data_IF_233425742770
#
_entry.id   IF_233425742770
#
_cell.length_a   1.000
_cell.length_b   1.000
_cell.length_c   1.000
_cell.angle_alpha   90.00
_cell.angle_beta   90.00
_cell.angle_gamma   90.00
#
_symmetry.space_group_name_H-M   'P 1'
#
loop_
_entity.id
_entity.type
_entity.pdbx_description
1 polymer ?
#
# COMPACT_ATOMS: atom_id res chain seq x y z
N UNK A 1 42.89 -9.80 -45.62
CA UNK A 1 42.84 -9.82 -44.63
C UNK A 1 41.74 -10.67 -43.52
N UNK A 2 41.77 -11.30 -42.79
CA UNK A 2 40.57 -11.99 -42.38
C UNK A 2 40.23 -11.36 -41.04
N UNK A 3 39.31 -10.52 -40.77
CA UNK A 3 38.69 -9.52 -40.22
C UNK A 3 38.80 -10.22 -38.40
N UNK A 4 39.14 -10.05 -37.74
CA UNK A 4 39.17 -10.62 -35.89
C UNK A 4 38.42 -9.64 -35.78
N UNK A 5 38.03 -10.06 -34.42
CA UNK A 5 36.72 -9.51 -33.37
C UNK A 5 37.58 -9.82 -32.00
N UNK A 6 37.24 -8.71 -31.31
CA UNK A 6 37.41 -8.72 -29.45
C UNK A 6 35.83 -8.64 -29.40
N UNK A 7 35.77 -9.40 -28.04
CA UNK A 7 34.57 -8.43 -27.49
C UNK A 7 35.01 -7.88 -25.75
N UNK A 8 34.48 -7.33 -24.99
CA UNK A 8 34.37 -7.02 -23.61
C UNK A 8 33.28 -7.66 -23.13
N UNK A 9 33.52 -8.67 -22.28
CA UNK A 9 32.20 -9.28 -21.43
C UNK A 9 31.68 -8.55 -20.23
N UNK A 10 30.99 -9.09 -19.71
CA UNK A 10 29.84 -8.37 -18.88
C UNK A 10 30.69 -8.54 -17.47
N UNK A 11 31.63 -8.82 -17.17
CA UNK A 11 33.09 -9.21 -16.39
C UNK A 11 34.36 -7.91 -16.39
N UNK A 12 34.01 -7.37 -17.46
CA UNK A 12 35.27 -5.96 -18.21
C UNK A 12 36.13 -7.33 -18.28
N UNK A 13 36.33 -8.15 -18.60
CA UNK A 13 37.49 -9.18 -19.29
C UNK A 13 37.44 -8.65 -21.37
N UNK A 14 38.67 -8.90 -21.75
CA UNK A 14 38.65 -9.20 -23.14
C UNK A 14 38.63 -10.29 -23.60
N UNK A 15 37.99 -10.81 -24.91
CA UNK A 15 37.63 -11.92 -25.12
C UNK A 15 38.13 -12.17 -26.84
N UNK A 16 38.47 -13.09 -27.33
CA UNK A 16 39.49 -13.18 -28.73
C UNK A 16 40.92 -12.56 -28.33
N UNK A 17 41.23 -12.93 -29.94
CA UNK A 17 40.44 -12.45 -30.85
C UNK A 17 40.22 -13.78 -31.58
N UNK A 18 38.23 -13.23 -32.01
CA UNK A 18 37.46 -14.17 -32.63
C UNK A 18 37.07 -13.97 -33.88
N UNK A 19 37.00 -15.05 -34.88
CA UNK A 19 35.94 -14.97 -36.27
C UNK A 19 34.94 -14.24 -36.13
N UNK A 20 34.30 -13.67 -37.52
CA UNK A 20 32.83 -13.43 -37.51
C UNK A 20 31.75 -14.80 -37.67
N UNK A 21 32.18 -15.43 -37.88
CA UNK A 21 31.26 -17.18 -37.46
C UNK A 21 31.65 -17.43 -36.24
N UNK A 22 32.49 -17.22 -34.98
CA UNK A 22 32.27 -17.48 -33.35
C UNK A 22 31.40 -16.57 -33.21
N UNK A 23 31.61 -15.30 -33.49
CA UNK A 23 30.41 -14.38 -32.83
C UNK A 23 28.90 -14.28 -33.21
N UNK A 24 29.06 -14.81 -34.16
CA UNK A 24 27.54 -15.35 -34.76
C UNK A 24 27.22 -16.51 -33.92
N UNK A 25 27.68 -17.42 -33.76
CA UNK A 25 27.76 -18.87 -32.99
C UNK A 25 27.39 -18.06 -31.07
N UNK A 26 28.16 -17.13 -31.16
CA UNK A 26 28.15 -16.96 -29.78
C UNK A 26 26.84 -16.28 -29.59
N UNK A 27 26.15 -15.18 -30.44
CA UNK A 27 24.66 -14.79 -30.77
C UNK A 27 23.61 -15.80 -30.56
N UNK A 28 23.73 -16.95 -31.12
CA UNK A 28 23.16 -17.85 -31.29
C UNK A 28 22.82 -18.65 -30.00
N UNK A 29 23.91 -18.65 -29.34
CA UNK A 29 24.00 -19.24 -27.60
C UNK A 29 23.61 -18.38 -26.99
N UNK A 30 22.99 -17.09 -27.15
CA UNK A 30 22.65 -15.92 -26.05
C UNK A 30 23.43 -15.46 -25.22
N UNK A 31 25.24 -15.89 -25.55
CA UNK A 31 25.90 -14.82 -25.22
C UNK A 31 26.66 -13.95 -25.20
N UNK A 32 26.26 -13.12 -26.61
CA UNK A 32 26.48 -12.51 -27.04
C UNK A 32 25.50 -11.13 -27.12
N UNK A 33 25.46 -10.11 -26.48
CA UNK A 33 24.05 -9.06 -26.44
C UNK A 33 24.20 -7.92 -27.24
N UNK A 34 23.59 -7.42 -27.93
CA UNK A 34 23.70 -6.43 -28.39
C UNK A 34 23.93 -4.77 -28.40
N UNK A 35 24.63 -4.74 -27.21
CA UNK A 35 24.85 -3.68 -26.25
C UNK A 35 26.59 -4.10 -25.89
N UNK A 36 27.06 -5.40 -26.10
CA UNK A 36 28.62 -5.51 -26.27
C UNK A 36 29.53 -4.64 -26.80
N UNK A 37 30.26 -4.10 -26.19
CA UNK A 37 31.47 -3.81 -26.87
C UNK A 37 32.31 -4.54 -27.46
N UNK A 38 32.15 -4.25 -29.04
CA UNK A 38 33.20 -5.05 -30.04
C UNK A 38 33.85 -4.29 -30.97
N UNK A 39 35.33 -4.87 -30.79
CA UNK A 39 36.81 -4.19 -31.81
C UNK A 39 37.12 -4.54 -32.67
N UNK A 40 37.45 -3.79 -33.74
CA UNK A 40 36.99 -4.88 -35.11
C UNK A 40 38.48 -4.59 -35.87
N UNK A 41 39.42 -5.15 -36.27
CA UNK A 41 40.73 -4.93 -36.53
C UNK A 41 40.81 -3.41 -37.37
N UNK A 42 40.01 -3.59 -38.27
CA UNK A 42 40.05 -2.45 -39.47
C UNK A 42 39.58 -1.11 -38.36
N UNK A 43 39.04 -1.01 -37.01
CA UNK A 43 38.67 0.28 -36.52
C UNK A 43 39.37 0.57 -35.00
N UNK A 44 39.59 1.83 -35.39
CA UNK A 44 40.17 2.67 -33.87
C UNK A 44 39.69 2.32 -32.86
N UNK A 45 38.29 2.21 -32.29
CA UNK A 45 37.42 2.02 -31.28
C UNK A 45 36.75 0.42 -31.42
N UNK A 46 36.00 0.45 -30.00
CA UNK A 46 35.03 -0.17 -29.76
C UNK A 46 33.90 0.51 -29.56
N UNK A 47 33.12 -0.71 -30.55
CA UNK A 47 31.53 -0.36 -30.72
C UNK A 47 30.63 -1.19 -30.25
N UNK A 48 29.46 -0.77 -29.76
CA UNK A 48 29.07 -1.65 -29.46
C UNK A 48 28.03 -2.60 -30.83
N UNK A 49 27.87 -4.23 -30.64
CA UNK A 49 27.74 -5.08 -31.25
C UNK A 49 26.80 -4.86 -32.25
N UNK A 50 25.26 -4.03 -31.61
CA UNK A 50 24.28 -3.92 -32.48
C UNK A 50 24.87 -2.95 -33.84
N UNK A 51 25.83 -2.29 -34.09
CA UNK A 51 26.39 -1.53 -34.98
C UNK A 51 27.39 -2.23 -36.47
N UNK A 52 27.18 -3.35 -36.02
CA UNK A 52 28.25 -4.04 -36.90
C UNK A 52 26.88 -4.79 -37.84
N UNK A 53 26.58 -4.64 -38.97
CA UNK A 53 25.67 -5.13 -40.06
C UNK A 53 25.73 -6.62 -40.37
N UNK A 54 27.03 -7.54 -40.34
CA UNK A 54 27.47 -8.47 -40.19
C UNK A 54 27.16 -9.47 -39.21
N UNK A 55 26.77 -8.72 -37.89
CA UNK A 55 26.16 -9.45 -36.69
C UNK A 55 24.76 -9.72 -36.67
N UNK A 56 24.42 -10.48 -37.68
CA UNK A 56 22.91 -10.66 -37.46
C UNK A 56 21.82 -11.32 -36.02
N UNK A 57 21.19 -10.46 -35.25
CA UNK A 57 20.59 -10.33 -34.28
C UNK A 57 19.49 -11.01 -35.03
N UNK A 58 19.32 -12.64 -34.73
CA UNK A 58 17.87 -12.76 -34.75
C UNK A 58 17.29 -11.72 -33.53
N UNK A 59 16.44 -11.32 -33.75
CA UNK A 59 15.64 -10.28 -32.50
C UNK A 59 14.82 -12.05 -32.36
N UNK A 60 15.38 -12.08 -30.93
CA UNK A 60 14.87 -12.64 -30.01
C UNK A 60 13.68 -11.52 -29.21
N UNK A 61 12.38 -12.19 -29.39
CA UNK A 61 11.60 -10.72 -29.27
C UNK A 61 12.06 -10.40 -27.85
N UNK A 62 12.54 -9.49 -27.79
CA UNK A 62 12.64 -8.49 -26.45
C UNK A 62 11.28 -9.09 -25.17
N UNK A 63 11.43 -9.77 -24.49
CA UNK A 63 10.27 -10.04 -23.81
C UNK A 63 9.38 -8.77 -23.52
N UNK A 64 8.28 -8.57 -24.50
CA UNK A 64 7.44 -7.07 -24.24
C UNK A 64 7.41 -7.20 -22.72
N UNK A 65 8.01 -5.99 -22.32
CA UNK A 65 7.92 -5.87 -20.97
C UNK A 65 6.42 -5.42 -20.82
N UNK A 66 5.31 -6.69 -20.26
CA UNK A 66 4.58 -6.76 -20.36
C UNK A 66 4.00 -5.44 -19.11
N UNK A 67 3.27 -4.71 -19.40
CA UNK A 67 2.69 -3.52 -18.43
C UNK A 67 2.55 -3.62 -16.77
N UNK A 68 3.42 -5.07 -16.36
CA UNK A 68 3.48 -6.09 -15.15
C UNK A 68 4.06 -5.04 -14.28
N UNK A 69 5.12 -4.01 -14.15
CA UNK A 69 5.77 -3.52 -13.13
C UNK A 69 4.04 -2.04 -12.83
N UNK A 70 3.71 -1.29 -13.71
CA UNK A 70 2.84 -0.28 -13.36
C UNK A 70 1.71 -0.61 -12.45
N UNK A 71 0.91 -1.55 -13.33
CA UNK A 71 -0.49 -2.46 -12.72
C UNK A 71 -0.53 -2.91 -11.52
N UNK A 72 1.06 -3.68 -11.49
CA UNK A 72 0.90 -4.15 -9.73
C UNK A 72 1.39 -2.82 -8.51
N UNK A 73 2.28 -2.38 -9.17
CA UNK A 73 2.87 -1.07 -8.25
C UNK A 73 1.58 -0.32 -7.61
N UNK A 74 0.23 0.19 -8.38
CA UNK A 74 -0.85 0.75 -8.37
C UNK A 74 -1.77 -0.35 -7.47
N UNK A 75 -2.22 -1.29 -7.91
CA UNK A 75 -2.66 -2.22 -6.83
C UNK A 75 -2.22 -2.28 -5.65
N UNK A 76 -0.94 -2.29 -5.35
CA UNK A 76 0.04 -2.52 -4.01
C UNK A 76 -0.29 -1.29 -2.92
N UNK A 77 -0.25 0.17 -3.72
CA UNK A 77 -0.77 1.46 -3.37
C UNK A 77 -1.75 1.72 -3.02
N UNK A 78 -2.73 1.01 -3.87
CA UNK A 78 -4.19 0.97 -3.07
C UNK A 78 -4.77 -0.20 -2.29
N UNK A 79 -4.65 -0.75 -2.03
CA UNK A 79 -4.41 -2.06 -1.66
C UNK A 79 -3.94 -1.34 0.32
N UNK A 80 -2.68 -1.50 0.03
CA UNK A 80 -1.91 -0.55 1.36
C UNK A 80 -3.58 0.94 1.88
N UNK A 81 -3.38 1.62 0.78
CA UNK A 81 -4.34 2.81 1.12
C UNK A 81 -5.66 2.22 1.95
N UNK A 82 -6.09 1.01 1.52
CA UNK A 82 -7.47 0.66 1.77
C UNK A 82 -7.25 0.20 3.19
N UNK A 83 -6.29 -0.48 3.77
CA UNK A 83 -5.73 -1.28 4.81
C UNK A 83 -4.88 -0.11 5.64
N UNK A 84 -4.54 1.13 5.10
CA UNK A 84 -4.28 2.09 6.06
C UNK A 84 -5.57 2.73 6.69
N UNK A 85 -6.26 3.13 5.72
CA UNK A 85 -8.10 3.76 6.11
C UNK A 85 -8.81 2.49 6.77
N UNK A 86 -8.82 1.22 6.75
CA UNK A 86 -9.56 0.32 7.22
C UNK A 86 -9.25 0.46 9.19
N UNK A 87 -7.74 0.54 9.06
CA UNK A 87 -6.85 0.44 10.05
C UNK A 87 -7.44 1.62 11.68
N UNK A 88 -8.05 2.60 10.87
CA UNK A 88 -8.56 3.55 11.47
C UNK A 88 -9.59 2.98 12.47
N UNK A 89 -10.79 2.24 12.33
CA UNK A 89 -11.20 1.73 12.94
C UNK A 89 -10.84 0.66 14.34
N UNK A 90 -9.98 0.22 13.71
CA UNK A 90 -9.13 -0.84 14.98
C UNK A 90 -8.64 0.38 15.71
N UNK A 91 -7.87 1.82 15.60
CA UNK A 91 -7.50 2.76 16.58
C UNK A 91 -8.50 3.66 17.01
N UNK A 92 -9.43 3.72 16.43
CA UNK A 92 -11.21 3.93 17.13
C UNK A 92 -11.63 2.88 18.58
N UNK A 93 -11.12 1.43 17.78
CA UNK A 93 -11.68 0.50 18.92
C UNK A 93 -10.62 0.63 20.20
N UNK A 94 -9.21 0.87 19.94
CA UNK A 94 -8.04 0.43 20.73
C UNK A 94 -7.95 1.99 21.54
N UNK A 95 -8.46 3.37 21.11
CA UNK A 95 -8.41 4.15 22.03
C UNK A 95 -9.29 4.31 23.27
N UNK A 96 -10.75 3.92 22.50
CA UNK A 96 -11.77 3.04 23.42
C UNK A 96 -11.98 2.17 24.43
N UNK A 97 -11.24 1.27 23.87
CA UNK A 97 -10.51 0.43 24.94
C UNK A 97 -9.36 0.85 26.14
N UNK A 98 -8.72 1.87 25.69
CA UNK A 98 -7.50 2.62 26.47
C UNK A 98 -8.27 3.69 27.58
N UNK A 99 -8.82 4.26 26.83
CA UNK A 99 -9.81 5.26 27.92
C UNK A 99 -10.92 4.35 28.80
N UNK A 100 -11.47 3.31 28.70
CA UNK A 100 -12.61 2.53 29.72
C UNK A 100 -11.29 2.20 30.56
N UNK A 101 -10.01 1.86 30.26
CA UNK A 101 -9.29 0.66 31.18
C UNK A 101 -8.58 1.91 32.18
N UNK A 102 -8.53 3.32 31.75
CA UNK A 102 -8.10 4.29 32.86
C UNK A 102 -9.24 4.49 33.53
N UNK A 103 -10.04 4.56 33.20
CA UNK A 103 -11.59 4.93 33.93
C UNK A 103 -11.39 3.80 35.37
N UNK A 104 -11.27 2.50 34.67
CA UNK A 104 -11.38 1.30 35.62
C UNK A 104 -10.07 1.20 36.66
N UNK A 105 -9.04 1.49 36.53
CA UNK A 105 -8.24 1.82 37.28
C UNK A 105 -8.50 2.90 37.83
N UNK A 106 -9.01 3.96 37.94
CA UNK A 106 -9.09 4.80 38.85
C UNK A 106 -7.87 6.29 38.79
N UNK A 107 -7.70 5.93 37.38
CA UNK A 107 -6.73 6.95 36.62
C UNK A 107 -7.26 8.45 36.38
N UNK A 108 -6.19 9.11 36.88
CA UNK A 108 -6.76 10.90 36.52
C UNK A 108 -6.66 10.90 34.99
N UNK A 109 -6.13 10.34 34.26
CA UNK A 109 -5.62 10.71 32.66
C UNK A 109 -6.70 10.38 31.68
N UNK A 110 -7.40 11.38 31.35
CA UNK A 110 -8.93 10.75 30.54
C UNK A 110 -7.92 11.31 29.01
N UNK A 111 -7.62 10.18 28.79
CA UNK A 111 -7.36 10.90 27.05
C UNK A 111 -8.33 11.49 26.59
N UNK A 112 -8.45 12.98 26.65
CA UNK A 112 -9.75 13.73 26.05
C UNK A 112 -9.69 14.40 24.41
N UNK A 113 -8.91 13.27 23.44
CA UNK A 113 -8.67 13.40 22.51
C UNK A 113 -9.66 12.58 21.76
N UNK A 114 -11.01 12.54 21.04
CA UNK A 114 -11.75 11.86 20.16
C UNK A 114 -12.96 10.94 20.36
N UNK A 115 -13.46 11.14 21.17
CA UNK A 115 -14.63 10.07 21.96
C UNK A 115 -15.88 10.61 22.00
N UNK A 116 -16.75 11.55 21.35
CA UNK A 116 -17.52 12.17 21.56
C UNK A 116 -18.89 10.93 22.63
N UNK A 117 -19.13 9.73 22.37
CA UNK A 117 -19.91 9.35 22.71
C UNK A 117 -19.48 8.57 24.14
N UNK A 118 -17.83 8.74 24.43
CA UNK A 118 -17.59 8.09 26.25
C UNK A 118 -17.40 8.89 26.48
N UNK A 119 -17.46 10.44 26.56
CA UNK A 119 -17.85 11.80 27.33
C UNK A 119 -18.98 11.35 27.86
N UNK A 120 -20.23 11.13 27.13
CA UNK A 120 -21.55 11.11 27.79
C UNK A 120 -21.69 9.96 28.55
N UNK A 121 -20.97 8.83 28.34
CA UNK A 121 -21.04 7.21 29.51
C UNK A 121 -20.30 7.48 30.52
N UNK A 122 -19.15 8.42 30.72
CA UNK A 122 -18.65 8.65 31.68
C UNK A 122 -19.46 10.04 32.56
N UNK A 123 -19.68 10.93 32.28
CA UNK A 123 -20.31 12.03 32.67
C UNK A 123 -21.56 10.96 33.22
N UNK A 124 -22.55 10.30 33.05
CA UNK A 124 -23.35 9.65 33.30
C UNK A 124 -23.39 8.59 34.67
N UNK A 125 -22.07 7.90 34.30
CA UNK A 125 -21.38 6.72 35.22
C UNK A 125 -20.61 7.73 36.60
N UNK A 126 -20.34 8.98 36.41
CA UNK A 126 -19.71 9.19 37.14
C UNK A 126 -21.04 9.24 38.30
N UNK A 127 -22.28 10.21 37.90
CA UNK A 127 -23.28 10.69 38.36
C UNK A 127 -24.50 9.05 39.19
N UNK A 128 -24.03 8.59 38.55
CA UNK A 128 -25.14 7.03 39.31
C UNK A 128 -23.84 5.75 40.27
N UNK A 129 -22.86 7.14 40.40
CA UNK A 129 -22.00 5.98 41.16
C UNK A 129 -21.29 4.19 40.80
N UNK A 130 -20.77 3.25 41.18
CA UNK A 130 -20.37 2.18 41.01
C UNK A 130 -21.40 1.43 39.75
N UNK A 131 -22.82 1.44 39.77
CA UNK A 131 -23.52 0.79 39.03
C UNK A 131 -23.57 1.73 37.69
N UNK A 132 -23.29 2.70 37.71
CA UNK A 132 -23.29 3.97 36.69
C UNK A 132 -21.88 3.53 35.92
N UNK A 133 -20.78 3.68 36.47
CA UNK A 133 -19.25 2.65 35.85
C UNK A 133 -19.54 1.69 35.12
N UNK A 134 -20.02 0.54 35.88
CA UNK A 134 -20.30 -0.78 35.25
C UNK A 134 -21.00 -0.84 33.78
N UNK A 135 -22.22 0.44 33.76
CA UNK A 135 -22.93 -0.01 32.82
C UNK A 135 -22.31 1.29 31.58
N UNK A 136 -21.52 2.17 31.99
CA UNK A 136 -20.56 2.91 30.85
C UNK A 136 -19.24 2.07 30.25
N UNK A 137 -18.89 1.04 30.87
CA UNK A 137 -17.62 0.01 30.29
C UNK A 137 -18.52 -0.87 29.73
N UNK A 138 -19.83 -1.68 30.19
CA UNK A 138 -20.46 -2.82 29.36
C UNK A 138 -20.66 -2.00 27.71
N UNK A 139 -21.20 -0.35 27.65
CA UNK A 139 -21.89 0.24 26.83
C UNK A 139 -20.30 0.48 25.79
N UNK A 140 -18.76 0.56 26.43
CA UNK A 140 -17.92 1.12 25.77
C UNK A 140 -17.02 -0.40 24.96
N UNK A 141 -17.77 -1.34 25.99
CA UNK A 141 -16.83 -2.63 24.56
C UNK A 141 -17.68 -2.98 24.18
N UNK A 142 -18.73 -2.74 24.31
CA UNK A 142 -19.82 -2.86 22.32
C UNK A 142 -19.41 -1.71 21.33
N UNK A 143 -19.09 -1.08 21.80
CA UNK A 143 -18.38 0.36 20.91
C UNK A 143 -17.42 -0.17 20.10
N UNK A 144 -16.34 -0.84 21.28
CA UNK A 144 -14.98 -1.44 20.72
C UNK A 144 -15.36 -2.57 20.00
N UNK A 145 -16.04 -3.73 20.34
CA UNK A 145 -16.40 -4.70 19.54
C UNK A 145 -17.20 -4.33 18.23
N UNK A 146 -18.16 -3.35 17.68
CA UNK A 146 -18.51 -3.16 16.79
C UNK A 146 -17.45 -1.99 15.64
N UNK A 147 -16.75 -1.34 16.26
CA UNK A 147 -15.68 -0.73 15.47
C UNK A 147 -14.68 -1.73 14.98
N UNK A 148 -14.08 -2.55 15.85
CA UNK A 148 -12.75 -3.87 15.58
C UNK A 148 -14.14 -4.62 14.28
N UNK A 149 -15.49 -5.02 14.53
CA UNK A 149 -15.81 -5.53 13.34
C UNK A 149 -16.12 -4.89 11.79
N UNK A 150 -15.78 -3.61 11.78
CA UNK A 150 -16.00 -2.28 10.86
C UNK A 150 -14.71 -2.45 10.47
N UNK A 151 -13.50 -2.00 11.11
CA UNK A 151 -12.54 -3.08 10.56
C UNK A 151 -11.96 -4.18 9.95
N UNK A 152 -12.69 -5.06 10.41
CA UNK A 152 -12.43 -6.68 10.03
C UNK A 152 -12.56 -6.56 8.83
N UNK A 153 -14.23 -6.11 8.40
CA UNK A 153 -15.01 -6.47 7.07
C UNK A 153 -14.22 -5.28 5.85
N UNK A 154 -13.94 -4.06 6.46
CA UNK A 154 -13.04 -3.09 5.67
C UNK A 154 -11.75 -3.52 5.01
N UNK A 155 -10.88 -4.37 6.10
CA UNK A 155 -9.93 -5.04 5.23
C UNK A 155 -10.35 -5.93 4.34
N UNK A 156 -11.28 -6.59 4.25
CA UNK A 156 -11.64 -7.66 3.31
C UNK A 156 -12.59 -6.83 2.22
N UNK A 157 -12.37 -5.56 2.35
CA UNK A 157 -12.87 -4.40 1.48
C UNK A 157 -14.44 -4.37 0.73
N UNK A 158 -15.00 -4.26 1.97
CA UNK A 158 -16.84 -4.79 2.09
C UNK A 158 -17.10 -2.93 1.93
N UNK A 159 -17.25 -2.58 1.16
CA UNK A 159 -17.65 -0.91 1.54
C UNK A 159 -18.77 -0.77 2.44
N UNK A 160 -20.12 -1.70 3.07
CA UNK A 160 -20.78 -1.00 3.53
C UNK A 160 -20.11 -1.17 4.99
N UNK A 161 -19.43 -1.57 5.28
CA UNK A 161 -18.80 -1.66 6.39
C UNK A 161 -18.11 -0.13 6.65
N UNK A 162 -17.11 0.22 5.48
CA UNK A 162 -16.45 2.13 5.64
C UNK A 162 -17.87 2.64 5.75
N UNK A 163 -19.18 2.42 4.92
CA UNK A 163 -20.02 3.66 5.23
C UNK A 163 -20.77 3.38 6.53
N UNK A 164 -21.25 2.29 6.73
CA UNK A 164 -21.61 2.48 8.19
C UNK A 164 -20.89 2.87 9.51
N UNK A 165 -19.84 2.70 9.17
CA UNK A 165 -18.37 2.78 10.44
C UNK A 165 -18.74 4.47 10.40
N UNK A 166 -18.47 4.86 8.79
CA UNK A 166 -18.20 6.81 8.88
C UNK A 166 -19.23 7.03 9.53
N UNK A 167 -20.56 6.75 9.25
CA UNK A 167 -21.90 7.28 9.73
C UNK A 167 -22.19 7.51 11.09
N UNK A 168 -21.77 5.76 11.54
CA UNK A 168 -22.00 6.18 13.05
C UNK A 168 -21.10 7.20 13.37
N UNK A 169 -19.68 7.05 12.97
CA UNK A 169 -18.41 7.57 13.90
C UNK A 169 -18.57 9.45 13.26
N UNK A 170 -19.34 9.96 12.46
CA UNK A 170 -19.88 11.24 12.39
C UNK A 170 -21.26 11.33 12.79
N UNK A 171 -22.21 10.66 13.36
CA UNK A 171 -22.97 10.93 14.73
C UNK A 171 -22.56 11.29 15.75
N UNK A 172 -21.20 10.55 15.93
CA UNK A 172 -20.14 10.49 17.35
C UNK A 172 -19.83 11.99 17.35
N UNK A 173 -19.31 12.77 16.20
CA UNK A 173 -18.41 13.48 16.05
C UNK A 173 -19.69 14.35 16.74
N UNK A 174 -21.12 14.45 16.31
CA UNK A 174 -21.43 15.73 16.75
C UNK A 174 -22.15 15.99 18.41
N UNK A 175 -21.58 15.07 18.82
CA UNK A 175 -21.59 14.94 20.22
C UNK A 175 -20.36 16.07 20.62
N UNK A 176 -19.18 15.69 20.20
CA UNK A 176 -18.37 16.57 20.30
C UNK A 176 -18.67 18.10 19.78
N UNK A 177 -19.73 18.33 18.81
CA UNK A 177 -19.97 19.25 18.40
C UNK A 177 -20.60 19.98 19.54
N UNK A 178 -21.77 19.59 20.12
CA UNK A 178 -22.62 19.84 21.30
C UNK A 178 -21.92 20.14 22.32
N UNK A 179 -20.53 19.65 22.83
CA UNK A 179 -19.69 19.25 23.90
C UNK A 179 -19.31 20.51 23.51
N UNK A 180 -18.71 21.49 22.56
CA UNK A 180 -17.91 22.33 21.88
C UNK A 180 -16.01 21.72 22.56
N UNK A 181 -15.84 20.18 22.34
CA UNK A 181 -14.57 19.68 22.01
C UNK A 181 -13.89 19.99 20.69
N UNK A 182 -13.78 20.99 19.97
CA UNK A 182 -13.04 21.31 18.50
C UNK A 182 -11.76 20.40 18.57
N UNK A 183 -11.30 20.18 19.48
CA UNK A 183 -9.87 19.28 19.47
C UNK A 183 -10.43 17.75 18.95
N UNK A 184 -11.47 17.33 19.85
CA UNK A 184 -12.29 15.61 19.22
C UNK A 184 -12.94 16.22 17.96
N UNK A 185 -13.32 16.97 17.52
CA UNK A 185 -14.20 17.44 16.42
C UNK A 185 -12.89 17.47 14.90
N UNK A 186 -11.37 18.05 15.47
CA UNK A 186 -10.67 18.06 14.63
C UNK A 186 -10.46 16.45 14.57
N UNK A 187 -9.83 15.72 15.15
CA UNK A 187 -9.60 14.39 15.56
C UNK A 187 -10.46 13.33 14.84
N UNK A 188 -11.76 13.58 15.05
CA UNK A 188 -12.91 12.67 14.35
C UNK A 188 -12.43 13.40 12.38
N UNK A 189 -12.90 14.58 11.89
CA UNK A 189 -12.28 15.08 10.95
C UNK A 189 -11.72 14.62 10.49
N UNK A 190 -10.22 13.75 10.85
CA UNK A 190 -9.02 13.63 10.48
C UNK A 190 -8.86 11.83 10.35
N UNK A 191 -9.94 11.06 11.24
CA UNK A 191 -9.87 10.07 11.43
C UNK A 191 -11.04 9.71 9.59
N UNK A 192 -12.37 10.35 9.78
CA UNK A 192 -12.88 10.50 8.68
C UNK A 192 -12.25 10.53 7.28
N UNK A 193 -11.33 11.79 7.22
CA UNK A 193 -10.62 11.42 5.97
C UNK A 193 -10.10 10.61 5.50
N UNK A 194 -8.97 9.76 6.62
CA UNK A 194 -8.36 8.47 6.56
C UNK A 194 -9.28 7.50 5.81
N UNK A 195 -10.43 7.12 6.90
CA UNK A 195 -11.26 5.97 6.18
C UNK A 195 -12.26 6.32 5.13
N UNK A 196 -12.22 7.37 4.99
CA UNK A 196 -12.89 7.95 3.20
C UNK A 196 -11.29 7.71 1.98
N UNK A 197 -10.57 7.70 1.97
CA UNK A 197 -9.45 7.34 1.87
C UNK A 197 -8.89 5.94 1.58
N UNK A 198 -9.45 5.12 2.61
CA UNK A 198 -9.34 4.28 2.82
C UNK A 198 -10.43 3.70 1.81
N UNK A 199 -11.58 3.83 1.75
CA UNK A 199 -12.92 3.65 1.19
C UNK A 199 -12.95 3.67 -0.34
N UNK A 200 -12.68 4.65 -1.03
CA UNK A 200 -11.94 5.02 -2.69
C UNK A 200 -10.94 4.26 -2.85
N UNK A 201 -9.73 3.82 -2.42
CA UNK A 201 -8.82 3.24 -2.42
C UNK A 201 -9.33 1.45 -2.59
N UNK A 202 -9.96 0.92 -1.71
CA UNK A 202 -10.83 -0.53 -1.88
C UNK A 202 -11.71 -0.47 -2.87
N UNK A 203 -12.65 0.51 -3.64
CA UNK A 203 -13.05 0.85 -4.87
C UNK A 203 -12.48 0.56 -5.83
N UNK A 204 -11.68 1.36 -5.74
CA UNK A 204 -10.77 1.75 -7.25
C UNK A 204 -10.31 0.11 -7.22
N UNK A 205 -9.51 -0.36 -6.66
CA UNK A 205 -8.55 -1.97 -6.29
C UNK A 205 -9.90 -2.76 -6.89
N UNK A 206 -10.91 -3.03 -6.17
CA UNK A 206 -12.11 -3.94 -6.82
C UNK A 206 -12.16 -3.70 -8.39
N UNK A 207 -12.51 -2.27 -9.19
CA UNK A 207 -12.49 -2.14 -10.15
C UNK A 207 -11.27 -2.51 -10.84
N UNK A 208 -10.11 -2.47 -11.11
CA UNK A 208 -9.11 -2.73 -11.63
C UNK A 208 -9.01 -4.26 -11.57
N UNK A 209 -8.96 -4.64 -10.28
CA UNK A 209 -8.95 -6.76 -10.55
C UNK A 209 -10.25 -7.41 -11.40
N UNK A 210 -11.38 -6.58 -11.08
CA UNK A 210 -12.38 -7.26 -12.02
C UNK A 210 -12.41 -6.93 -13.74
N UNK A 211 -11.92 -6.10 -13.62
CA UNK A 211 -11.77 -5.67 -15.47
C UNK A 211 -10.36 -6.84 -15.80
N UNK A 212 -9.30 -7.20 -15.32
CA UNK A 212 -8.21 -7.98 -15.26
C UNK A 212 -8.90 -9.27 -15.28
N UNK A 213 -9.73 -9.79 -14.71
CA UNK A 213 -10.39 -10.88 -14.65
C UNK A 213 -11.45 -11.32 -15.84
N UNK A 214 -12.10 -10.40 -16.38
CA UNK A 214 -12.95 -10.32 -17.75
C UNK A 214 -12.70 -9.79 -18.95
N UNK A 215 -11.62 -9.21 -18.87
CA UNK A 215 -10.23 -9.50 -20.39
C UNK A 215 -9.92 -10.91 -20.43
#
# INVERSE_FOLDING_TARGET
MELQYRMLGTDGKEYGPATLSELQRWIQQGRLDPQTQIWRTDQPAWRPAADFDELIWAQTPQPAIADIPLVSEVEFALEKRAISGASWFYWIAGLTAINTISLLSGGEWSFIVGLGITQVFDVLGREMGSVGMAVAAALDVVVIGIFALFGFFSRKHHAWAFITGMVLYTLDAGISLLGQDWLGLGFHGFALFCIFGGYKASRELKQIRAEKLGG
#
